data_IF_802514164321
#
_entry.id   IF_802514164321
#
_cell.length_a   1.000
_cell.length_b   1.000
_cell.length_c   1.000
_cell.angle_alpha   90.00
_cell.angle_beta   90.00
_cell.angle_gamma   90.00
#
_symmetry.space_group_name_H-M   'P 1'
#
loop_
_entity.id
_entity.type
_entity.pdbx_description
1 polymer ?
#
# COMPACT_ATOMS: atom_id res chain seq x y z
N UNK A 1 -0.37 1.34 12.73
CA UNK A 1 0.30 0.32 13.75
C UNK A 1 -1.08 -0.83 13.05
N UNK A 2 -0.64 -1.95 12.52
CA UNK A 2 -1.19 -3.03 12.13
C UNK A 2 -1.32 -4.24 13.06
N UNK A 3 -2.00 -4.30 13.85
CA UNK A 3 -1.59 -5.45 14.90
C UNK A 3 -2.66 -6.41 14.69
N UNK A 4 -2.47 -7.38 13.45
CA UNK A 4 -3.35 -8.32 13.06
C UNK A 4 -3.15 -9.69 13.71
N UNK A 5 -1.85 -9.94 14.76
CA UNK A 5 -2.04 -11.12 14.92
C UNK A 5 -3.11 -11.64 16.34
N UNK A 6 -3.60 -10.37 16.75
CA UNK A 6 -4.86 -10.86 18.01
C UNK A 6 -6.24 -11.29 17.17
N UNK A 7 -6.67 -11.35 16.16
CA UNK A 7 -7.55 -11.88 15.07
C UNK A 7 -7.67 -13.08 14.80
N UNK A 8 -9.05 -13.71 15.23
CA UNK A 8 -8.98 -14.89 14.44
C UNK A 8 -10.30 -15.03 13.65
N UNK A 9 -10.33 -16.18 12.60
CA UNK A 9 -10.97 -16.08 11.78
C UNK A 9 -12.48 -16.62 11.86
N UNK A 10 -13.43 -15.56 11.57
CA UNK A 10 -14.64 -15.91 12.04
C UNK A 10 -15.02 -15.03 12.73
N UNK A 11 -14.31 -13.85 13.49
CA UNK A 11 -13.98 -12.34 14.54
C UNK A 11 -15.19 -11.58 13.47
N UNK A 12 -16.19 -10.94 14.34
CA UNK A 12 -16.69 -9.85 13.57
C UNK A 12 -15.73 -8.55 13.46
N UNK A 13 -15.45 -8.07 12.52
CA UNK A 13 -14.63 -6.75 12.85
C UNK A 13 -15.58 -5.41 12.18
N UNK A 14 -15.12 -3.92 12.45
CA UNK A 14 -15.99 -3.03 11.83
C UNK A 14 -14.85 -2.39 11.46
N UNK A 15 -14.76 -2.31 10.06
CA UNK A 15 -14.16 -1.47 8.92
C UNK A 15 -14.59 0.00 8.69
N UNK A 16 -13.68 0.64 9.19
CA UNK A 16 -14.22 2.34 8.76
C UNK A 16 -13.21 2.95 8.09
N UNK A 17 -13.60 3.94 6.93
CA UNK A 17 -12.92 4.66 6.62
C UNK A 17 -13.53 6.29 6.18
N UNK A 18 -12.86 7.27 6.02
CA UNK A 18 -13.41 8.97 5.62
C UNK A 18 -11.81 9.18 4.91
N UNK A 19 -12.62 10.58 3.98
CA UNK A 19 -11.44 11.29 3.70
C UNK A 19 -11.58 12.44 4.54
N UNK A 20 -9.78 12.37 4.68
CA UNK A 20 -9.69 13.83 5.75
C UNK A 20 -9.48 15.41 5.15
N UNK A 21 -8.50 15.30 4.02
CA UNK A 21 -7.99 15.89 3.27
C UNK A 21 -8.07 16.07 1.70
N UNK A 22 -8.09 17.06 0.57
CA UNK A 22 -7.94 16.97 -0.86
C UNK A 22 -6.75 18.33 -1.19
N UNK A 23 -5.80 18.15 -1.72
CA UNK A 23 -4.85 18.88 -2.24
C UNK A 23 -4.28 18.76 -3.90
N UNK A 24 -4.83 19.17 -4.52
CA UNK A 24 -4.64 19.14 -6.07
C UNK A 24 -5.37 18.42 -6.89
N UNK A 25 -4.68 17.35 -6.82
CA UNK A 25 -5.00 15.67 -7.65
C UNK A 25 -5.01 14.84 -6.81
N UNK A 26 -4.60 14.99 -5.29
CA UNK A 26 -4.11 14.26 -4.35
C UNK A 26 -5.48 14.12 -3.35
N UNK A 27 -6.17 12.78 -2.92
CA UNK A 27 -7.12 12.88 -2.02
C UNK A 27 -6.75 11.64 -0.71
N UNK A 28 -6.38 12.10 0.74
CA UNK A 28 -6.20 11.89 1.57
C UNK A 28 -7.14 11.05 2.39
N UNK A 29 -7.28 9.83 2.92
CA UNK A 29 -8.24 8.88 3.58
C UNK A 29 -7.50 8.11 4.57
N UNK A 30 -8.26 8.22 6.02
CA UNK A 30 -7.94 7.11 7.07
C UNK A 30 -8.97 5.95 6.61
N UNK A 31 -8.38 4.94 7.64
CA UNK A 31 -8.78 3.84 8.00
C UNK A 31 -8.68 3.05 9.08
N UNK A 32 -9.61 2.88 9.72
CA UNK A 32 -9.58 1.95 11.13
C UNK A 32 -10.34 0.17 10.62
N UNK A 33 -9.94 -0.33 11.81
CA UNK A 33 -10.28 -1.89 11.78
C UNK A 33 -10.75 -2.01 13.45
N UNK A 34 -12.13 -1.90 13.80
CA UNK A 34 -12.39 -2.38 15.25
C UNK A 34 -12.98 -3.73 15.23
N UNK A 35 -12.58 -4.18 16.64
CA UNK A 35 -13.38 -5.64 17.19
C UNK A 35 -14.48 -5.32 17.62
N UNK A 36 -15.17 -6.19 17.74
CA UNK A 36 -16.55 -6.43 18.16
C UNK A 36 -16.78 -5.20 19.48
N UNK A 37 -16.25 -4.72 19.95
CA UNK A 37 -16.20 -4.54 21.34
C UNK A 37 -16.07 -2.48 21.25
N UNK A 38 -15.54 -2.47 19.62
CA UNK A 38 -15.18 -1.16 19.45
C UNK A 38 -13.58 -0.67 19.60
N UNK A 39 -12.99 -1.45 20.14
CA UNK A 39 -11.38 -1.54 19.98
C UNK A 39 -10.53 -1.21 18.36
N UNK A 40 -9.87 -0.13 18.30
CA UNK A 40 -8.88 0.02 17.17
C UNK A 40 -8.26 -1.19 17.57
N UNK A 41 -7.82 -1.80 16.66
CA UNK A 41 -7.27 -3.09 16.42
C UNK A 41 -6.20 -2.99 15.39
N UNK A 42 -6.18 -1.71 14.08
CA UNK A 42 -5.39 -1.39 12.73
C UNK A 42 -6.15 -0.46 12.67
N UNK A 43 -4.97 0.77 12.61
CA UNK A 43 -5.41 2.03 11.53
C UNK A 43 -4.09 2.05 10.44
N UNK A 44 -4.62 3.14 9.19
CA UNK A 44 -3.72 3.07 8.20
C UNK A 44 -4.67 4.73 7.45
N UNK A 45 -3.29 5.59 6.39
CA UNK A 45 -3.36 6.36 6.12
C UNK A 45 -3.07 5.68 4.15
N UNK A 46 -4.05 6.64 3.61
CA UNK A 46 -3.72 5.99 2.13
C UNK A 46 -3.88 7.82 1.50
N UNK A 47 -2.99 7.61 0.67
CA UNK A 47 -3.15 8.87 -0.49
C UNK A 47 -3.16 8.18 -1.67
N UNK A 48 -4.18 9.10 -2.66
CA UNK A 48 -4.90 8.50 -3.55
C UNK A 48 -4.73 10.03 -4.98
N UNK A 49 -4.03 9.19 -5.87
CA UNK A 49 -4.41 10.29 -7.06
C UNK A 49 -5.87 10.15 -7.89
N UNK A 50 -6.16 11.47 -8.06
CA UNK A 50 -7.40 11.54 -8.83
C UNK A 50 -6.62 11.41 -10.43
N UNK A 51 -7.28 10.47 -11.42
CA UNK A 51 -7.28 10.17 -12.60
C UNK A 51 -8.52 10.61 -13.79
N UNK A 52 -7.51 11.77 -14.82
CA UNK A 52 -8.35 11.59 -15.64
C UNK A 52 -7.85 10.56 -16.93
N UNK A 53 -9.17 9.51 -16.61
CA UNK A 53 -8.82 8.32 -17.38
C UNK A 53 -8.86 8.84 -19.28
N UNK A 54 -9.80 9.55 -20.22
CA UNK A 54 -9.74 9.85 -21.08
C UNK A 54 -8.14 10.37 -21.58
N UNK A 55 -7.36 11.15 -20.79
CA UNK A 55 -6.03 12.55 -20.96
C UNK A 55 -5.23 11.11 -20.49
N UNK A 56 -5.34 10.10 -19.28
CA UNK A 56 -4.25 9.54 -18.89
C UNK A 56 -3.28 10.24 -18.03
N UNK A 57 -3.89 11.39 -17.23
CA UNK A 57 -3.07 12.38 -16.24
C UNK A 57 -3.69 12.44 -14.84
N UNK A 58 -2.59 13.15 -14.02
CA UNK A 58 -3.63 13.32 -12.50
C UNK A 58 -4.18 15.06 -13.53
N UNK A 59 -5.79 14.97 -12.91
CA UNK A 59 -6.80 15.99 -12.67
C UNK A 59 -6.69 16.69 -11.20
N UNK A 60 -6.80 17.78 -11.30
CA UNK A 60 -7.60 18.41 -9.92
C UNK A 60 -9.06 17.99 -9.65
N UNK A 61 -9.25 17.73 -8.47
CA UNK A 61 -10.69 17.49 -8.07
C UNK A 61 -11.54 18.86 -7.98
N UNK A 62 -12.69 18.85 -8.36
CA UNK A 62 -13.50 20.21 -8.51
C UNK A 62 -13.98 20.44 -7.31
N UNK A 63 -14.62 21.64 -7.05
CA UNK A 63 -15.15 22.15 -5.81
C UNK A 63 -16.53 21.31 -6.33
N UNK A 64 -17.23 21.04 -6.70
CA UNK A 64 -18.28 20.19 -6.54
C UNK A 64 -18.27 18.94 -6.52
N UNK A 65 -17.20 18.45 -6.81
CA UNK A 65 -16.96 17.03 -6.96
C UNK A 65 -16.24 17.23 -5.05
N UNK A 66 -15.80 17.80 -4.54
CA UNK A 66 -15.50 17.96 -2.94
C UNK A 66 -16.95 18.57 -2.18
N UNK A 67 -17.87 19.07 -2.55
CA UNK A 67 -18.82 18.71 -2.13
C UNK A 67 -20.03 17.46 -1.80
N UNK A 68 -19.68 17.07 -2.54
CA UNK A 68 -20.33 15.38 -2.44
C UNK A 68 -19.70 14.49 -1.24
N UNK A 69 -17.97 15.24 -0.83
CA UNK A 69 -17.52 14.23 0.31
C UNK A 69 -17.67 15.04 1.36
N UNK A 70 -18.27 14.30 2.56
CA UNK A 70 -18.14 14.39 4.07
C UNK A 70 -16.81 14.40 4.59
N UNK A 71 -16.01 14.97 4.50
CA UNK A 71 -15.04 15.55 5.05
C UNK A 71 -14.69 14.77 6.75
N UNK A 72 -14.18 14.51 7.12
CA UNK A 72 -13.80 13.96 8.73
C UNK A 72 -12.73 14.83 9.33
N UNK A 73 -12.52 15.05 10.41
CA UNK A 73 -11.39 15.00 10.92
C UNK A 73 -10.06 13.95 11.03
N UNK A 74 -8.92 13.84 10.20
CA UNK A 74 -7.73 13.25 10.62
C UNK A 74 -7.55 12.53 11.85
N UNK A 75 -7.15 11.09 11.42
CA UNK A 75 -7.02 10.05 12.68
C UNK A 75 -5.90 10.35 13.16
N UNK A 76 -5.76 10.59 14.27
CA UNK A 76 -4.43 11.07 15.31
C UNK A 76 -3.43 9.97 15.34
N UNK A 77 -2.59 9.84 14.26
CA UNK A 77 -1.48 9.23 14.09
C UNK A 77 -0.54 9.59 13.57
N UNK A 78 0.92 9.44 13.34
CA UNK A 78 1.92 9.64 12.50
C UNK A 78 2.17 9.39 11.29
N UNK A 79 1.92 10.82 10.44
CA UNK A 79 1.85 10.64 9.21
C UNK A 79 3.25 10.34 8.53
N UNK A 80 3.10 9.24 7.66
CA UNK A 80 4.66 9.19 6.97
C UNK A 80 4.82 10.13 5.67
N UNK A 81 6.02 10.32 5.17
CA UNK A 81 6.43 10.75 4.31
C UNK A 81 5.74 9.93 2.71
N UNK A 82 5.11 10.72 1.83
CA UNK A 82 4.49 10.23 0.24
C UNK A 82 5.37 9.06 -0.36
N UNK A 83 6.62 9.20 0.07
CA UNK A 83 7.74 8.68 -0.48
C UNK A 83 8.69 7.84 0.46
N UNK A 84 8.25 6.64 -0.33
CA UNK A 84 9.87 5.42 0.35
C UNK A 84 10.94 5.86 -0.42
N UNK A 85 11.99 6.11 0.87
CA UNK A 85 13.34 6.20 0.12
C UNK A 85 13.86 4.81 -0.08
N UNK A 86 14.46 4.65 -1.14
CA UNK A 86 15.58 3.13 -1.93
C UNK A 86 17.24 3.82 -1.05
N UNK A 87 17.43 2.95 -0.16
CA UNK A 87 18.90 2.78 0.27
C UNK A 87 19.76 2.49 -0.99
N UNK A 88 20.98 2.74 -1.26
CA UNK A 88 21.45 2.69 -2.31
C UNK A 88 22.05 1.62 -2.67
N UNK A 89 22.37 0.55 -1.84
CA UNK A 89 22.22 -1.11 -2.02
C UNK A 89 21.60 -1.77 -1.58
N UNK A 90 20.84 -2.50 -2.30
CA UNK A 90 19.80 -3.50 -1.66
C UNK A 90 19.97 -4.73 -2.62
N UNK A 91 19.99 -5.92 -2.41
CA UNK A 91 20.19 -7.73 -2.72
C UNK A 91 18.92 -7.87 -3.83
N UNK A 92 19.94 -8.17 -4.64
CA UNK A 92 18.62 -8.37 -5.65
C UNK A 92 18.26 -10.24 -5.81
N UNK A 93 17.36 -10.33 -6.02
CA UNK A 93 16.49 -11.44 -6.18
C UNK A 93 16.40 -12.10 -7.25
N UNK A 94 15.96 -13.45 -7.02
CA UNK A 94 15.45 -14.15 -8.38
C UNK A 94 14.54 -13.82 -8.93
N UNK A 95 14.20 -13.53 -10.20
CA UNK A 95 13.42 -12.76 -11.05
C UNK A 95 12.17 -13.91 -10.88
N UNK A 96 10.82 -13.09 -10.84
CA UNK A 96 9.57 -13.92 -11.16
C UNK A 96 8.85 -13.55 -12.65
N UNK A 97 7.81 -14.39 -12.98
CA UNK A 97 6.95 -13.82 -13.56
C UNK A 97 5.16 -13.40 -12.99
N UNK A 98 4.71 -12.62 -13.69
CA UNK A 98 3.24 -12.06 -13.05
C UNK A 98 2.39 -13.79 -13.81
N UNK A 99 1.61 -13.53 -13.23
CA UNK A 99 0.43 -15.13 -12.91
C UNK A 99 -0.68 -14.52 -13.43
N UNK A 100 -1.57 -15.19 -13.58
CA UNK A 100 -3.36 -14.81 -13.72
C UNK A 100 -3.86 -14.85 -12.33
N UNK A 101 -3.42 -15.44 -11.51
CA UNK A 101 -4.47 -15.01 -10.17
C UNK A 101 -4.23 -13.88 -9.41
N UNK A 102 -2.99 -13.28 -10.22
CA UNK A 102 -2.17 -11.86 -9.26
C UNK A 102 -3.31 -10.36 -10.07
N UNK A 103 -4.13 -11.09 -11.07
CA UNK A 103 -4.36 -9.74 -12.21
C UNK A 103 -5.90 -9.19 -11.16
N UNK A 104 -6.36 -8.38 -11.64
CA UNK A 104 -7.70 -7.66 -10.81
C UNK A 104 -8.59 -7.51 -11.90
N UNK A 105 -9.82 -7.04 -11.89
CA UNK A 105 -10.74 -7.11 -13.24
C UNK A 105 -10.18 -6.17 -14.14
N UNK A 106 -9.60 -4.84 -13.95
CA UNK A 106 -8.62 -3.84 -14.90
C UNK A 106 -7.76 -4.36 -15.27
N UNK A 107 -7.39 -5.58 -15.56
CA UNK A 107 -6.06 -6.53 -16.42
C UNK A 107 -4.50 -5.58 -15.62
N UNK A 108 -4.99 -5.70 -14.37
CA UNK A 108 -3.33 -5.20 -13.88
C UNK A 108 -3.45 -5.65 -12.65
N UNK A 109 -1.85 -6.10 -11.70
CA UNK A 109 -1.44 -6.96 -10.53
C UNK A 109 -2.49 -6.08 -9.60
N UNK A 110 -3.14 -6.82 -8.84
CA UNK A 110 -3.70 -6.05 -7.57
C UNK A 110 -3.12 -5.72 -6.75
N UNK A 111 -2.68 -4.64 -5.85
CA UNK A 111 -2.49 -3.87 -5.11
C UNK A 111 -1.76 -4.53 -3.95
N UNK A 112 -2.64 -5.48 -3.31
CA UNK A 112 -2.85 -6.41 -2.09
C UNK A 112 -1.66 -7.34 -2.79
N UNK A 113 -1.34 -8.00 -3.69
CA UNK A 113 -0.71 -8.98 -4.35
C UNK A 113 0.86 -9.02 -4.65
N UNK A 114 1.15 -7.17 -4.45
CA UNK A 114 2.56 -6.56 -4.52
C UNK A 114 2.81 -6.62 -3.00
N UNK A 115 2.06 -6.64 -2.01
CA UNK A 115 2.28 -7.02 -0.93
C UNK A 115 2.38 -8.24 -0.34
N UNK A 116 1.61 -9.25 -0.52
CA UNK A 116 1.85 -10.46 -0.43
C UNK A 116 3.21 -11.15 -1.45
N UNK A 117 3.28 -10.26 -2.10
CA UNK A 117 4.66 -10.92 -3.23
C UNK A 117 6.36 -10.57 -2.41
N UNK A 118 5.69 -9.14 -1.79
CA UNK A 118 7.47 -8.41 -0.57
C UNK A 118 7.10 -9.65 0.54
N UNK A 119 5.99 -9.88 0.80
CA UNK A 119 6.23 -10.69 2.29
C UNK A 119 7.14 -11.94 2.00
N UNK A 120 7.30 -12.59 0.86
CA UNK A 120 7.57 -13.31 0.95
C UNK A 120 9.45 -13.92 1.17
N UNK A 121 9.65 -11.96 1.21
CA UNK A 121 11.13 -11.96 1.58
C UNK A 121 11.39 -11.89 2.95
N UNK A 122 9.96 -11.84 4.05
CA UNK A 122 10.65 -11.35 5.29
C UNK A 122 10.51 -12.57 6.12
N UNK A 123 11.78 -13.19 7.56
CA UNK A 123 11.96 -14.64 7.64
C UNK A 123 10.26 -14.97 8.76
N UNK A 124 10.16 -16.04 8.94
CA UNK A 124 8.84 -16.52 9.24
C UNK A 124 8.41 -16.22 10.69
N UNK A 125 9.58 -15.42 11.10
CA UNK A 125 9.31 -15.22 12.53
C UNK A 125 9.41 -13.31 12.65
N UNK A 126 9.20 -12.62 11.50
CA UNK A 126 9.55 -11.49 11.09
C UNK A 126 7.64 -10.72 11.81
N UNK A 127 7.70 -9.99 12.89
CA UNK A 127 6.94 -9.45 13.51
C UNK A 127 6.12 -8.26 12.91
N UNK A 128 5.31 -8.06 12.34
CA UNK A 128 4.94 -6.56 11.45
C UNK A 128 3.82 -5.67 12.50
N UNK A 129 5.01 -4.79 12.82
CA UNK A 129 4.12 -4.17 13.45
C UNK A 129 3.20 -2.88 12.71
N UNK A 130 4.39 -2.28 11.85
CA UNK A 130 4.11 -1.39 10.32
C UNK A 130 4.13 -1.33 9.48
N UNK A 131 3.99 -1.06 8.53
CA UNK A 131 3.57 -1.78 6.91
C UNK A 131 3.31 0.08 6.10
N UNK A 132 4.43 -0.20 5.07
CA UNK A 132 4.43 0.97 4.10
C UNK A 132 4.21 0.27 2.73
N UNK A 133 3.30 0.91 1.46
CA UNK A 133 3.23 0.50 0.20
C UNK A 133 3.63 1.96 -0.27
N UNK A 134 4.47 1.73 -1.19
CA UNK A 134 3.93 2.76 -2.37
C UNK A 134 3.73 2.31 -3.74
N UNK A 135 2.84 2.79 -4.24
CA UNK A 135 2.64 1.75 -5.83
C UNK A 135 3.03 3.24 -6.53
N UNK A 136 4.17 2.96 -7.61
CA UNK A 136 4.32 3.96 -8.68
C UNK A 136 3.93 3.44 -10.49
N UNK A 137 4.16 1.93 -10.42
CA UNK A 137 3.54 1.49 -12.15
C UNK A 137 2.65 0.45 -11.63
N UNK A 138 1.52 0.12 -12.66
CA UNK A 138 0.85 -1.10 -12.61
C UNK A 138 1.62 -1.89 -13.29
N UNK A 139 1.76 -3.28 -12.88
CA UNK A 139 2.45 -4.51 -13.66
C UNK A 139 0.94 -5.48 -14.59
N UNK A 140 1.65 -6.17 -15.18
CA UNK A 140 0.31 -6.69 -16.03
C UNK A 140 0.66 -7.82 -16.49
N UNK A 141 0.00 -8.75 -16.71
CA UNK A 141 0.12 -10.65 -16.90
C UNK A 141 1.29 -10.78 -17.70
N UNK A 142 2.17 -11.54 -17.64
CA UNK A 142 3.17 -11.92 -17.68
C UNK A 142 4.67 -11.30 -17.61
N UNK A 143 4.32 -9.73 -17.10
CA UNK A 143 5.37 -8.78 -16.63
C UNK A 143 6.48 -9.30 -15.95
N UNK A 144 8.03 -9.21 -15.93
CA UNK A 144 8.44 -9.70 -15.10
C UNK A 144 9.24 -8.92 -14.03
N UNK A 145 8.87 -9.50 -13.03
CA UNK A 145 9.62 -8.72 -11.70
C UNK A 145 10.90 -8.72 -11.18
N UNK A 146 11.92 -8.03 -10.94
CA UNK A 146 12.79 -7.85 -10.22
C UNK A 146 12.80 -7.45 -9.30
N UNK A 147 13.20 -8.67 -7.84
CA UNK A 147 12.75 -8.11 -6.51
C UNK A 147 14.08 -7.75 -5.96
N UNK A 148 14.37 -6.24 -5.46
CA UNK A 148 15.17 -5.52 -4.26
C UNK A 148 15.22 -5.90 -3.31
N UNK A 149 15.85 -6.60 -2.14
CA UNK A 149 15.33 -6.71 -0.77
C UNK A 149 16.48 -5.49 -0.40
N UNK A 150 16.04 -4.64 0.85
CA UNK A 150 17.16 -4.52 1.65
C UNK A 150 16.65 -4.81 2.94
N UNK A 151 17.33 -4.94 3.99
CA UNK A 151 17.35 -5.38 5.65
C UNK A 151 18.04 -4.88 6.92
N UNK A 152 17.48 -4.56 7.80
CA UNK A 152 18.45 -4.62 8.70
C UNK A 152 17.57 -4.81 10.08
N UNK A 153 18.19 -4.77 11.45
CA UNK A 153 17.43 -5.61 12.48
C UNK A 153 15.88 -5.39 12.59
N UNK A 154 15.51 -3.77 12.55
CA UNK A 154 14.16 -3.58 12.77
C UNK A 154 13.35 -3.56 10.99
N UNK A 155 13.39 -3.27 10.09
CA UNK A 155 13.43 -3.05 8.85
C UNK A 155 13.49 -4.11 7.67
N UNK A 156 12.60 -4.54 7.25
CA UNK A 156 12.33 -4.75 5.26
C UNK A 156 12.02 -4.38 4.20
N UNK A 157 13.00 -3.67 3.64
CA UNK A 157 12.18 -2.91 2.38
C UNK A 157 12.61 -3.56 1.09
N UNK A 158 11.62 -3.81 0.54
CA UNK A 158 11.27 -4.81 -0.98
C UNK A 158 10.69 -3.68 -2.20
N UNK A 159 11.60 -3.93 -3.08
CA UNK A 159 11.32 -3.20 -4.27
C UNK A 159 11.10 -4.10 -5.23
N UNK A 160 9.41 -4.14 -5.71
CA UNK A 160 9.74 -5.05 -6.57
C UNK A 160 9.53 -4.52 -7.95
N UNK A 161 10.40 -4.32 -8.98
CA UNK A 161 10.86 -3.62 -9.92
C UNK A 161 10.47 -3.66 -11.61
N UNK A 162 10.87 -3.53 -12.64
CA UNK A 162 11.05 -3.82 -14.14
C UNK A 162 12.48 -4.34 -13.95
N UNK A 163 12.56 -4.65 -15.66
CA UNK A 163 13.94 -4.81 -15.79
C UNK A 163 15.09 -3.70 -16.37
N UNK A 164 14.54 -2.46 -15.78
CA UNK A 164 15.34 -1.35 -15.95
C UNK A 164 15.28 -0.21 -14.74
N UNK A 165 14.87 -1.58 -13.70
CA UNK A 165 14.82 -0.77 -12.05
C UNK A 165 13.92 -0.15 -11.82
N UNK A 166 12.83 0.03 -12.63
CA UNK A 166 11.54 1.04 -11.96
C UNK A 166 10.87 0.26 -11.76
N UNK A 167 10.98 0.76 -10.10
CA UNK A 167 9.87 -0.20 -9.15
C UNK A 167 8.26 0.36 -9.84
N UNK A 168 7.73 -0.81 -9.95
CA UNK A 168 5.94 -1.34 -10.04
C UNK A 168 5.64 -0.96 -8.57
N UNK A 169 6.43 -1.52 -7.62
CA UNK A 169 6.17 -0.97 -6.02
C UNK A 169 7.13 -1.25 -4.99
N UNK A 170 6.96 -0.20 -3.63
CA UNK A 170 7.99 -0.55 -2.98
C UNK A 170 7.43 -0.97 -1.66
N UNK A 171 7.65 -1.49 -0.83
CA UNK A 171 6.80 -2.15 0.27
C UNK A 171 7.99 -2.57 1.80
N UNK A 172 7.66 -1.17 2.23
CA UNK A 172 8.39 -1.32 3.70
C UNK A 172 7.77 -2.25 4.69
N UNK A 173 8.51 -2.82 5.44
CA UNK A 173 7.51 -3.92 7.00
C UNK A 173 8.54 -3.09 8.06
N UNK A 174 8.23 -2.71 9.04
CA UNK A 174 8.79 -2.61 10.05
C UNK A 174 8.15 -3.53 11.47
N UNK A 175 8.85 -3.84 12.35
CA UNK A 175 8.92 -4.39 13.47
C UNK A 175 8.83 -3.69 14.70
#
# INVERSE_FOLDING_TARGET
EMCIRDRVLGEKITVKTWPYNFKGFYGYRNFTIEDAEGKICAYADSQWIFMDLKRERPARISDKMLEEYQMEEPFKMDYADRKIKLPEKMQEKESFQIRPEQIDTNHHVNNEQYIAMAKNYLPENFNIHKMRAEYRKAAVLGDKVFPFVYADDKMYLVSLADEEQKPYAIVEFEQ
#
